data_IF_842128390228
#
_entry.id   IF_842128390228
#
_cell.length_a   1.000
_cell.length_b   1.000
_cell.length_c   1.000
_cell.angle_alpha   90.00
_cell.angle_beta   90.00
_cell.angle_gamma   90.00
#
_symmetry.space_group_name_H-M   'P 1'
#
loop_
_entity.id
_entity.type
_entity.pdbx_description
1 polymer ?
#
# COMPACT_ATOMS: atom_id res chain seq x y z
N UNK A 1 17.17 15.59 6.58
CA UNK A 1 17.73 14.40 5.83
C UNK A 1 17.54 14.32 3.89
N UNK A 2 18.28 14.10 3.57
CA UNK A 2 17.94 13.96 1.76
C UNK A 2 16.93 12.63 1.78
N UNK A 3 15.65 12.75 1.22
CA UNK A 3 15.25 11.36 0.78
C UNK A 3 15.22 10.57 0.05
N UNK A 4 15.32 8.80 0.29
CA UNK A 4 15.84 7.80 -0.68
C UNK A 4 15.46 7.78 -1.76
N UNK A 5 14.02 8.26 -1.60
CA UNK A 5 13.31 8.03 -3.21
C UNK A 5 12.42 9.38 -2.67
N UNK A 6 11.61 9.33 -3.72
CA UNK A 6 9.88 9.93 -3.95
C UNK A 6 8.66 9.13 -3.42
N UNK A 7 8.69 7.83 -3.91
CA UNK A 7 7.73 7.20 -3.56
C UNK A 7 8.40 5.26 -3.21
N UNK A 8 8.05 4.81 -1.72
CA UNK A 8 8.46 3.25 -1.74
C UNK A 8 6.69 2.39 -1.66
N UNK A 9 7.07 1.74 -2.31
CA UNK A 9 6.15 0.94 -2.98
C UNK A 9 6.29 -0.67 -2.06
N UNK A 10 5.49 -0.94 -0.90
CA UNK A 10 6.18 -1.66 0.11
C UNK A 10 4.65 -2.94 -0.51
N UNK A 11 5.22 -4.06 -0.79
CA UNK A 11 4.93 -5.62 -1.42
C UNK A 11 5.17 -6.63 -0.33
N UNK A 12 3.90 -6.56 0.57
CA UNK A 12 3.76 -8.58 1.43
C UNK A 12 3.62 -9.11 -0.10
N UNK A 13 4.00 -10.39 0.26
CA UNK A 13 3.96 -11.54 -0.37
C UNK A 13 3.74 -12.48 0.14
N UNK A 14 3.59 -13.54 0.03
CA UNK A 14 3.89 -15.08 0.35
C UNK A 14 3.40 -16.22 -0.52
N UNK A 15 4.08 -16.83 -1.15
CA UNK A 15 3.99 -18.38 -2.14
C UNK A 15 3.69 -17.56 -3.62
N UNK A 16 3.86 -17.03 -3.73
CA UNK A 16 3.67 -16.14 -4.92
C UNK A 16 4.82 -15.35 -5.63
N UNK A 17 6.32 -16.29 -6.02
CA UNK A 17 7.60 -15.41 -5.73
C UNK A 17 7.39 -14.66 -7.55
N UNK A 18 6.23 -15.31 -8.26
CA UNK A 18 6.23 -15.13 -9.68
C UNK A 18 5.35 -13.52 -9.92
N UNK A 19 4.45 -13.22 -9.28
CA UNK A 19 3.91 -11.80 -9.18
C UNK A 19 4.91 -11.25 -8.77
N UNK A 20 5.50 -11.64 -7.51
CA UNK A 20 6.59 -10.39 -7.00
C UNK A 20 7.61 -10.22 -7.62
N UNK A 21 8.20 -10.52 -9.14
CA UNK A 21 8.95 -10.72 -9.88
C UNK A 21 7.75 -9.75 -11.11
N UNK A 22 6.86 -10.35 -11.51
CA UNK A 22 6.21 -9.55 -12.32
C UNK A 22 5.98 -7.93 -11.79
N UNK A 23 5.60 -7.73 -10.47
CA UNK A 23 5.27 -6.47 -10.07
C UNK A 23 6.33 -5.98 -10.23
N UNK A 24 7.44 -6.07 -9.73
CA UNK A 24 8.82 -5.71 -9.72
C UNK A 24 9.07 -5.33 -10.76
N UNK A 25 9.17 -5.99 -11.96
CA UNK A 25 9.30 -5.58 -13.46
C UNK A 25 8.46 -4.62 -14.18
N UNK A 26 7.04 -4.76 -13.78
CA UNK A 26 6.08 -3.78 -13.91
C UNK A 26 6.75 -2.21 -13.68
N UNK A 27 6.52 -1.85 -12.22
CA UNK A 27 7.37 -0.89 -11.58
C UNK A 27 8.41 -0.53 -12.42
N UNK A 28 9.33 -0.83 -12.61
CA UNK A 28 10.76 -0.33 -12.97
C UNK A 28 10.36 -0.01 -14.75
N UNK A 29 9.41 -0.59 -15.27
CA UNK A 29 9.12 -0.19 -16.52
C UNK A 29 8.10 1.31 -16.57
N UNK A 30 7.27 1.43 -15.85
CA UNK A 30 6.29 2.17 -15.71
C UNK A 30 6.54 3.65 -15.02
N UNK A 31 7.48 3.69 -13.84
CA UNK A 31 7.87 4.93 -13.21
C UNK A 31 7.95 5.66 -13.72
N UNK A 32 8.15 6.52 -13.14
CA UNK A 32 8.80 8.16 -13.41
C UNK A 32 9.36 9.09 -12.52
N UNK A 33 8.80 8.32 -11.28
CA UNK A 33 9.60 9.39 -10.01
C UNK A 33 10.87 8.60 -9.30
N UNK A 34 11.26 8.94 -8.65
CA UNK A 34 12.21 8.04 -7.64
C UNK A 34 11.40 7.31 -7.09
N UNK A 35 11.16 6.01 -7.68
CA UNK A 35 10.35 4.89 -7.05
C UNK A 35 10.59 4.03 -6.60
N UNK A 36 10.92 3.40 -5.56
CA UNK A 36 11.72 1.80 -4.69
C UNK A 36 10.53 0.81 -4.78
N UNK A 37 10.70 -0.27 -4.85
CA UNK A 37 9.95 -1.33 -3.81
C UNK A 37 10.54 -2.05 -2.71
N UNK A 38 9.79 -2.40 -1.75
CA UNK A 38 10.14 -3.07 -1.04
C UNK A 38 9.16 -4.23 -0.72
N UNK A 39 10.23 -5.43 -0.98
CA UNK A 39 8.99 -6.83 -0.91
C UNK A 39 9.69 -7.24 0.00
N UNK A 40 8.52 -7.72 1.25
CA UNK A 40 8.17 -8.32 2.48
C UNK A 40 7.45 -9.41 2.15
N UNK A 41 8.77 -11.04 2.59
CA UNK A 41 8.29 -12.60 2.83
C UNK A 41 8.81 -12.87 3.94
N UNK A 42 6.81 -13.81 4.33
CA UNK A 42 7.52 -14.49 5.60
C UNK A 42 8.66 -15.18 5.73
N UNK A 43 9.59 -15.40 6.95
CA UNK A 43 10.71 -16.34 6.98
C UNK A 43 10.10 -17.78 6.78
N UNK A 44 9.34 -18.44 7.25
CA UNK A 44 8.77 -19.42 7.27
C UNK A 44 7.68 -19.93 5.48
N UNK A 45 8.28 -19.11 4.47
CA UNK A 45 7.38 -19.38 3.27
C UNK A 45 8.22 -19.82 2.73
N UNK A 46 7.47 -21.40 2.66
CA UNK A 46 8.90 -22.66 1.51
C UNK A 46 8.90 -22.10 0.01
N UNK A 47 8.72 -21.02 -0.19
CA UNK A 47 8.79 -20.70 -1.71
C UNK A 47 10.21 -19.69 -1.36
N UNK A 48 10.60 -19.27 -0.42
CA UNK A 48 11.95 -18.51 -0.05
C UNK A 48 12.67 -18.55 -1.28
N UNK A 49 13.48 -19.39 -1.33
CA UNK A 49 14.75 -20.22 -2.48
C UNK A 49 14.08 -19.32 -4.20
N UNK A 50 12.75 -19.47 -4.81
CA UNK A 50 12.47 -18.88 -5.54
C UNK A 50 11.99 -17.37 -5.30
N UNK A 51 11.95 -16.37 -4.65
CA UNK A 51 11.89 -15.54 -3.97
C UNK A 51 13.20 -15.10 -4.62
N UNK A 52 14.48 -15.66 -3.74
CA UNK A 52 16.02 -14.98 -3.92
C UNK A 52 16.20 -14.98 -5.37
N UNK A 53 15.55 -15.88 -6.23
CA UNK A 53 15.97 -15.69 -7.48
C UNK A 53 14.90 -14.49 -8.30
N UNK A 54 13.74 -14.50 -7.79
CA UNK A 54 12.53 -13.41 -8.47
C UNK A 54 13.14 -12.27 -8.32
N UNK A 55 13.64 -11.93 -7.09
CA UNK A 55 14.73 -10.25 -6.94
C UNK A 55 15.96 -10.11 -7.50
N UNK A 56 16.10 -10.76 -7.89
CA UNK A 56 17.81 -10.83 -8.82
C UNK A 56 17.56 -9.59 -9.80
N UNK A 57 16.28 -8.89 -10.46
CA UNK A 57 16.57 -8.25 -11.21
C UNK A 57 15.70 -6.44 -10.47
N UNK A 58 16.48 -6.75 -8.90
CA UNK A 58 16.07 -5.32 -7.92
C UNK A 58 17.30 -4.52 -8.97
N UNK A 59 16.74 -2.97 -8.48
CA UNK A 59 17.58 -1.77 -9.04
C UNK A 59 18.29 -1.21 -7.50
N UNK A 60 18.98 -0.36 -8.07
CA UNK A 60 19.47 0.41 -6.27
C UNK A 60 18.23 1.24 -5.89
N UNK A 61 17.82 1.03 -4.23
CA UNK A 61 16.87 1.67 -3.97
C UNK A 61 16.24 0.39 -3.48
N UNK A 62 15.81 -0.82 -4.13
CA UNK A 62 14.64 -1.55 -3.90
C UNK A 62 15.28 -2.59 -2.58
N UNK A 63 14.09 -3.13 -2.03
CA UNK A 63 14.95 -3.92 -1.09
C UNK A 63 13.98 -5.11 -0.72
N UNK A 64 14.80 -6.35 -0.50
CA UNK A 64 14.22 -7.76 -0.11
C UNK A 64 14.50 -7.89 1.32
N UNK A 65 13.00 -8.33 2.13
CA UNK A 65 13.23 -8.66 3.70
C UNK A 65 12.47 -9.53 4.01
N UNK A 66 13.16 -10.41 4.77
CA UNK A 66 12.28 -11.98 5.39
C UNK A 66 12.45 -11.75 6.58
N UNK A 67 11.77 -12.18 7.27
CA UNK A 67 11.09 -11.67 8.89
C UNK A 67 10.03 -13.07 9.36
N UNK A 68 9.53 -12.68 10.42
CA UNK A 68 8.52 -13.77 11.24
C UNK A 68 7.32 -13.17 10.58
N UNK A 69 6.11 -14.58 10.34
CA UNK A 69 4.81 -14.28 9.78
C UNK A 69 4.47 -13.41 10.44
N UNK A 70 3.82 -12.56 9.34
CA UNK A 70 2.94 -11.15 9.78
C UNK A 70 1.80 -10.93 8.86
N UNK A 71 1.76 -11.35 7.61
CA UNK A 71 0.57 -10.90 6.67
C UNK A 71 0.73 -9.72 5.97
N UNK A 72 -0.51 -9.21 5.53
CA UNK A 72 -0.36 -8.08 4.20
C UNK A 72 -0.51 -6.86 5.66
N UNK A 73 -1.52 -6.70 6.58
CA UNK A 73 -1.26 -5.66 7.54
C UNK A 73 0.11 -5.24 8.29
N UNK A 74 0.55 -6.61 8.93
CA UNK A 74 1.52 -6.40 9.77
C UNK A 74 3.06 -6.22 8.97
N UNK A 75 3.27 -6.75 7.53
CA UNK A 75 4.02 -6.29 7.08
C UNK A 75 3.88 -4.78 6.29
N UNK A 76 3.13 -4.37 5.76
CA UNK A 76 3.11 -2.77 5.31
C UNK A 76 3.43 -2.12 6.64
N UNK A 77 2.47 -2.35 7.67
CA UNK A 77 2.96 -1.23 8.87
C UNK A 77 4.63 -1.31 9.47
N UNK A 78 4.98 -2.65 9.16
CA UNK A 78 6.61 -2.66 9.58
C UNK A 78 7.32 -1.99 9.01
N UNK A 79 7.06 -2.44 7.73
CA UNK A 79 8.28 -1.01 7.14
C UNK A 79 7.73 0.28 6.35
N UNK A 80 6.54 0.37 6.68
CA UNK A 80 6.31 1.76 6.38
C UNK A 80 6.71 2.28 7.38
N UNK A 81 6.05 2.13 8.94
CA UNK A 81 6.65 3.16 9.99
C UNK A 81 8.45 3.38 9.89
N UNK A 82 8.90 2.39 9.45
CA UNK A 82 10.30 2.15 9.93
C UNK A 82 11.05 2.94 9.00
N UNK A 83 10.32 3.77 7.43
CA UNK A 83 10.65 4.22 6.46
C UNK A 83 9.99 5.64 6.51
N UNK A 84 8.90 6.19 6.90
CA UNK A 84 8.43 7.51 6.90
C UNK A 84 9.41 8.65 7.15
N UNK A 85 10.25 8.29 7.73
CA UNK A 85 11.88 9.67 7.67
C UNK A 85 12.18 9.44 6.25
N UNK A 86 12.21 8.72 5.23
CA UNK A 86 13.11 8.16 4.30
C UNK A 86 12.59 8.59 2.84
N UNK A 87 11.14 8.08 2.70
CA UNK A 87 10.41 8.32 1.69
C UNK A 87 8.96 9.45 2.25
N UNK A 88 8.63 10.92 1.27
CA UNK A 88 7.77 11.67 1.53
C UNK A 88 6.67 10.63 0.93
N UNK A 89 6.60 9.63 0.43
CA UNK A 89 5.26 8.99 -0.07
C UNK A 89 5.07 7.71 0.39
N UNK A 90 4.19 6.71 0.18
CA UNK A 90 4.42 5.49 0.57
C UNK A 90 3.45 4.54 -0.05
N UNK A 91 3.29 3.60 -0.36
CA UNK A 91 2.34 2.83 -1.11
C UNK A 91 1.98 1.44 -0.42
N UNK A 92 1.21 0.97 -0.50
CA UNK A 92 0.82 -0.66 -0.68
C UNK A 92 0.19 -0.94 -1.51
N UNK A 93 0.79 -2.14 -2.70
CA UNK A 93 0.10 -2.80 -3.04
C UNK A 93 0.20 -4.54 -2.94
N UNK A 94 -0.61 -5.20 -3.45
CA UNK A 94 -0.73 -6.67 -3.50
C UNK A 94 0.13 -6.99 -4.34
N UNK A 95 0.65 -8.53 -4.57
CA UNK A 95 2.15 -9.31 -5.67
C UNK A 95 1.09 -9.58 -5.88
N UNK A 96 0.22 -9.48 -6.21
CA UNK A 96 -0.70 -9.48 -7.80
C UNK A 96 -1.23 -7.69 -8.46
N UNK A 97 -0.40 -7.22 -8.31
CA UNK A 97 -0.79 -5.58 -8.77
C UNK A 97 -0.24 -5.85 -9.73
N UNK A 98 -0.52 -4.90 -11.00
CA UNK A 98 0.41 -4.64 -12.12
C UNK A 98 0.37 -3.11 -12.47
N UNK A 99 1.25 -2.15 -12.09
CA UNK A 99 1.06 -0.78 -13.16
C UNK A 99 0.94 -1.11 -14.42
N UNK A 100 0.48 -0.70 -15.12
CA UNK A 100 -0.01 -0.23 -16.44
C UNK A 100 0.17 0.62 -17.35
N UNK A 101 -0.17 2.21 -16.46
CA UNK A 101 0.18 3.28 -16.78
C UNK A 101 1.58 4.18 -16.61
N UNK A 102 2.05 4.10 -17.79
CA UNK A 102 3.69 4.90 -17.75
C UNK A 102 3.65 6.02 -16.77
N UNK A 103 4.11 6.59 -15.83
CA UNK A 103 4.11 7.40 -14.83
C UNK A 103 2.94 7.32 -13.46
N UNK A 104 2.33 6.18 -13.57
CA UNK A 104 1.13 6.01 -12.72
C UNK A 104 1.86 6.90 -11.51
N UNK A 105 2.84 6.16 -10.22
CA UNK A 105 3.64 6.83 -9.51
C UNK A 105 3.62 8.47 -9.53
N UNK A 106 4.38 9.08 -10.24
CA UNK A 106 4.19 10.45 -10.58
C UNK A 106 3.19 10.63 -10.63
N UNK A 107 1.77 10.35 -11.22
CA UNK A 107 0.90 10.97 -11.41
C UNK A 107 0.07 10.61 -10.03
N UNK A 108 -0.10 9.86 -9.22
CA UNK A 108 -0.72 9.67 -7.96
C UNK A 108 0.38 10.76 -6.91
N UNK A 109 1.73 10.89 -6.94
CA UNK A 109 2.17 11.78 -5.80
C UNK A 109 1.40 13.04 -6.53
N UNK A 110 1.44 13.56 -7.69
CA UNK A 110 1.29 15.24 -8.07
C UNK A 110 -0.67 14.86 -7.66
N UNK A 111 -1.28 14.15 -7.63
CA UNK A 111 -2.62 14.51 -6.85
C UNK A 111 -2.65 14.57 -5.61
N UNK A 112 -1.55 13.87 -5.06
CA UNK A 112 -1.32 14.36 -3.62
C UNK A 112 -1.16 15.95 -3.64
N UNK A 113 0.01 16.44 -3.79
CA UNK A 113 0.59 17.57 -3.75
C UNK A 113 -0.78 18.58 -4.20
N UNK A 114 -1.46 18.21 -5.41
CA UNK A 114 -2.51 19.10 -5.94
C UNK A 114 -3.20 18.96 -4.84
N UNK A 115 -3.61 18.51 -3.34
CA UNK A 115 -4.32 19.02 -2.43
C UNK A 115 -3.79 19.68 -1.21
N UNK A 116 -2.44 19.34 -1.38
CA UNK A 116 -1.72 20.14 -0.12
C UNK A 116 -0.63 19.72 0.48
N UNK A 117 -0.27 18.45 -0.17
CA UNK A 117 1.34 17.61 -0.15
C UNK A 117 0.95 16.55 0.87
N UNK A 118 -0.18 16.52 1.89
CA UNK A 118 -1.42 15.59 2.19
C UNK A 118 -2.16 14.73 2.22
N UNK A 119 -2.61 13.58 2.01
CA UNK A 119 -3.39 12.64 1.52
C UNK A 119 -3.52 11.52 0.60
N UNK A 120 -3.98 10.97 0.45
CA UNK A 120 -4.48 9.76 -0.22
C UNK A 120 -4.72 9.76 -1.60
N UNK A 121 -4.31 9.01 -2.44
CA UNK A 121 -4.21 8.90 -3.74
C UNK A 121 -4.44 7.45 -4.62
N UNK A 122 -4.99 7.15 -5.12
CA UNK A 122 -5.17 5.64 -6.06
C UNK A 122 -6.22 5.40 -7.22
N UNK A 123 -5.17 4.35 -8.02
CA UNK A 123 -5.56 4.20 -9.41
C UNK A 123 -6.58 3.46 -9.47
N UNK A 124 -7.33 3.02 -10.85
CA UNK A 124 -8.44 2.60 -11.44
C UNK A 124 -7.37 1.28 -11.34
N UNK A 125 -7.96 -0.23 -10.44
CA UNK A 125 -7.55 -1.32 -10.36
C UNK A 125 -8.12 -2.59 -11.04
N UNK A 126 -8.83 -1.92 -12.30
CA UNK A 126 -9.33 -3.15 -13.40
C UNK A 126 -10.81 -3.57 -12.69
N UNK A 127 -11.21 -3.46 -11.84
CA UNK A 127 -12.40 -4.02 -11.24
C UNK A 127 -13.47 -2.79 -10.50
N UNK A 128 -12.67 -1.90 -9.29
CA UNK A 128 -13.39 -1.04 -8.52
C UNK A 128 -13.27 0.32 -8.58
N UNK A 129 -14.03 1.01 -8.29
CA UNK A 129 -13.90 2.59 -8.47
C UNK A 129 -13.90 3.23 -6.76
N UNK A 130 -14.65 2.69 -6.07
CA UNK A 130 -15.19 3.15 -5.13
C UNK A 130 -14.13 2.92 -3.74
N UNK A 131 -13.15 1.78 -3.58
CA UNK A 131 -12.44 1.60 -2.60
C UNK A 131 -10.79 1.23 -3.54
N UNK A 132 -9.91 1.94 -2.72
CA UNK A 132 -8.20 2.39 -2.93
C UNK A 132 -7.66 0.82 -2.52
N UNK A 133 -7.83 0.47 -3.35
CA UNK A 133 -6.97 -1.61 -3.69
C UNK A 133 -5.56 -1.14 -3.62
N UNK A 134 -4.79 -0.19 -4.40
CA UNK A 134 -3.98 -0.12 -4.46
C UNK A 134 -3.80 2.07 -4.08
N UNK A 135 -3.10 2.01 -2.75
CA UNK A 135 -3.05 3.26 -2.61
C UNK A 135 -2.01 4.03 -2.35
N UNK A 136 -1.36 5.11 -2.64
CA UNK A 136 -1.00 5.46 -2.27
C UNK A 136 -0.96 6.87 -1.01
N UNK A 137 0.23 6.99 -0.01
CA UNK A 137 -0.76 7.87 1.15
C UNK A 137 1.04 8.90 1.13
N UNK A 138 0.77 9.71 1.31
CA UNK A 138 1.51 10.88 1.95
C UNK A 138 2.05 10.02 3.15
N UNK A 139 3.93 10.38 3.73
CA UNK A 139 4.29 9.42 4.42
C UNK A 139 3.90 10.51 6.18
N UNK A 140 3.67 11.79 6.12
CA UNK A 140 3.05 12.32 7.55
C UNK A 140 2.02 11.63 7.76
N UNK A 141 1.08 11.21 7.32
CA UNK A 141 -0.33 10.70 7.83
C UNK A 141 -0.27 9.44 8.02
N UNK A 142 1.38 8.39 7.79
CA UNK A 142 1.60 7.05 8.19
C UNK A 142 2.54 7.57 9.23
N UNK A 143 2.93 8.79 9.42
CA UNK A 143 3.74 8.98 10.47
C UNK A 143 3.21 9.51 11.83
N UNK A 144 1.50 10.04 11.37
CA UNK A 144 0.82 10.74 12.81
C UNK A 144 -0.31 9.34 13.49
N UNK A 145 -0.28 8.40 12.41
CA UNK A 145 -1.13 7.72 12.59
C UNK A 145 -0.44 6.70 13.36
N UNK A 146 0.84 6.61 12.97
CA UNK A 146 1.55 5.66 13.81
C UNK A 146 1.61 3.94 12.96
N UNK A 147 0.60 3.95 12.16
CA UNK A 147 0.74 2.77 11.62
C UNK A 147 -0.09 2.94 9.68
N UNK A 148 0.47 2.23 8.70
CA UNK A 148 -0.49 2.63 7.43
C UNK A 148 -1.54 1.56 7.55
N UNK A 149 -1.54 0.16 7.87
CA UNK A 149 -2.96 -0.28 7.73
C UNK A 149 -3.19 -0.70 9.35
N UNK A 150 -4.43 -0.46 9.90
CA UNK A 150 -5.12 -0.34 10.82
C UNK A 150 -4.80 -1.51 11.78
N UNK A 151 -3.88 -1.47 12.70
CA UNK A 151 -3.33 -2.64 13.68
C UNK A 151 -4.22 -4.08 13.80
N UNK A 152 -5.50 -3.67 14.12
CA UNK A 152 -6.58 -4.53 14.29
C UNK A 152 -6.99 -5.64 12.99
N UNK A 153 -6.56 -5.39 12.02
CA UNK A 153 -6.79 -6.14 10.56
C UNK A 153 -5.51 -6.72 10.53
N UNK A 154 -6.06 -7.96 9.84
CA UNK A 154 -5.13 -9.11 8.97
C UNK A 154 -4.18 -8.97 7.59
N UNK A 155 -5.91 -8.71 6.63
CA UNK A 155 -6.09 -8.84 5.26
C UNK A 155 -7.01 -7.75 4.85
N UNK A 156 -8.29 -8.21 5.36
CA UNK A 156 -8.83 -7.66 4.57
C UNK A 156 -9.29 -6.06 5.08
N UNK A 157 -10.32 -5.01 4.81
CA UNK A 157 -10.70 -4.16 5.04
C UNK A 157 -9.65 -3.11 5.31
N UNK A 158 -8.35 -3.12 4.56
CA UNK A 158 -7.46 -2.32 4.63
C UNK A 158 -7.65 -1.32 3.96
N UNK A 159 -7.81 -1.31 2.44
CA UNK A 159 -8.61 -0.88 1.79
C UNK A 159 -10.03 0.29 2.06
N UNK A 160 -11.27 -0.26 2.77
CA UNK A 160 -12.27 0.04 3.34
C UNK A 160 -11.59 1.15 4.30
N UNK A 161 -10.89 1.06 5.38
CA UNK A 161 -9.83 2.00 6.46
C UNK A 161 -9.80 3.40 5.55
N UNK A 162 -9.10 3.13 4.56
CA UNK A 162 -8.09 4.33 3.77
C UNK A 162 -9.57 4.78 2.90
N UNK A 163 -10.30 3.77 2.04
CA UNK A 163 -11.71 4.81 1.44
C UNK A 163 -12.44 5.85 2.66
N UNK A 164 -13.11 5.27 3.83
CA UNK A 164 -13.47 5.85 4.96
C UNK A 164 -12.34 6.88 5.62
N UNK A 165 -11.30 6.89 5.42
CA UNK A 165 -10.75 8.26 6.36
C UNK A 165 -10.08 9.24 5.36
N UNK A 166 -10.03 8.83 4.23
CA UNK A 166 -9.54 9.73 2.98
C UNK A 166 -10.68 10.31 2.74
N UNK A 167 -12.17 9.99 2.70
CA UNK A 167 -12.94 10.63 2.70
C UNK A 167 -13.79 11.56 2.88
N UNK A 168 -13.60 10.89 4.82
CA UNK A 168 -13.94 11.71 6.03
C UNK A 168 -13.04 12.89 6.33
N UNK A 169 -12.16 12.83 5.82
CA UNK A 169 -11.01 13.62 6.13
C UNK A 169 -10.73 14.51 4.52
N UNK A 170 -11.34 14.47 3.63
CA UNK A 170 -11.51 15.42 2.84
C UNK A 170 -10.37 15.13 1.53
N UNK A 171 -9.07 13.85 1.85
CA UNK A 171 -7.97 14.26 1.04
C UNK A 171 -7.87 12.88 0.36
N UNK A 172 -8.52 12.02 0.10
CA UNK A 172 -8.77 10.94 -1.20
C UNK A 172 -9.12 11.57 -2.47
N UNK A 173 -8.32 11.21 -3.34
CA UNK A 173 -8.27 11.55 -4.77
C UNK A 173 -8.30 10.10 -5.84
N UNK A 174 -9.22 9.85 -6.65
CA UNK A 174 -9.31 8.74 -7.12
C UNK A 174 -8.70 9.51 -8.99
N UNK A 175 -7.91 8.51 -9.45
CA UNK A 175 -7.39 8.93 -10.96
C UNK A 175 -7.65 7.71 -11.99
N UNK A 176 -8.78 8.13 -12.60
CA UNK A 176 -9.49 6.87 -13.49
C UNK A 176 -8.33 6.64 -14.60
N UNK A 177 -7.74 7.74 -15.03
CA UNK A 177 -6.66 7.56 -16.12
C UNK A 177 -5.39 6.80 -15.71
N UNK A 178 -5.55 6.62 -14.59
CA UNK A 178 -4.17 5.94 -14.33
C UNK A 178 -4.67 4.50 -13.87
N UNK A 179 -3.74 3.37 -14.62
CA UNK A 179 -4.23 1.52 -14.24
C UNK A 179 -3.29 1.15 -13.48
N UNK A 180 -3.74 0.44 -12.09
CA UNK A 180 -2.66 -0.46 -11.83
C UNK A 180 -3.67 -1.67 -11.86
N UNK A 181 -3.36 -2.54 -13.01
CA UNK A 181 -4.37 -4.12 -12.36
C UNK A 181 -4.17 -4.84 -11.52
N UNK A 182 -5.64 -5.55 -10.90
CA UNK A 182 -5.39 -6.25 -9.89
C UNK A 182 -5.69 -7.96 -10.51
N UNK A 183 -4.91 -8.27 -10.50
CA UNK A 183 -5.10 -9.81 -10.98
C UNK A 183 -5.67 -10.66 -9.88
N UNK A 184 -6.88 -10.63 -8.87
CA UNK A 184 -7.16 -11.21 -8.20
C UNK A 184 -7.27 -13.03 -8.57
N UNK A 185 -6.74 -13.69 -8.11
CA UNK A 185 -6.87 -15.25 -8.40
C UNK A 185 -8.11 -15.03 -7.84
N UNK A 186 -9.26 -15.51 -6.80
CA UNK A 186 -10.45 -15.39 -6.54
C UNK A 186 -11.65 -14.78 -7.08
N UNK A 187 -10.91 -13.31 -7.96
CA UNK A 187 -12.14 -13.25 -8.70
C UNK A 187 -12.01 -13.60 -9.93
N UNK A 188 -10.78 -14.17 -10.73
CA UNK A 188 -10.89 -15.00 -11.70
C UNK A 188 -10.75 -16.56 -11.60
N UNK A 189 -11.97 -16.59 -10.54
CA UNK A 189 -12.42 -17.98 -10.14
C UNK A 189 -11.22 -18.87 -9.69
N UNK A 190 -9.92 -18.60 -9.62
CA UNK A 190 -8.80 -19.46 -9.49
C UNK A 190 -8.05 -19.32 -8.01
N UNK A 191 -8.82 -19.88 -6.90
CA UNK A 191 -8.46 -18.64 -5.66
C UNK A 191 -7.09 -20.10 -5.66
N UNK A 192 -5.63 -19.49 -4.90
CA UNK A 192 -4.57 -20.30 -4.83
C UNK A 192 -4.47 -20.51 -3.08
N UNK A 193 -3.13 -20.84 -2.77
CA UNK A 193 -3.38 -21.54 -1.13
C UNK A 193 -3.58 -19.91 -0.64
N UNK A 194 -2.48 -19.36 -0.86
CA UNK A 194 -2.45 -17.79 0.15
C UNK A 194 -3.65 -17.43 -0.05
N UNK A 195 -4.64 -16.82 -1.07
CA UNK A 195 -5.81 -16.38 -1.04
C UNK A 195 -7.06 -17.37 -0.27
N UNK A 196 -6.79 -18.91 -0.05
CA UNK A 196 -7.77 -19.47 1.00
C UNK A 196 -7.17 -19.35 2.22
N UNK A 197 -5.89 -19.35 2.62
CA UNK A 197 -5.75 -19.01 4.23
C UNK A 197 -5.74 -17.32 4.21
N UNK A 198 -5.58 -16.33 3.74
CA UNK A 198 -6.16 -15.47 3.97
C UNK A 198 -7.52 -14.88 4.10
N UNK A 199 -8.53 -16.06 3.61
CA UNK A 199 -9.76 -15.88 3.26
C UNK A 199 -10.39 -16.31 4.47
N UNK A 200 -9.49 -17.18 6.06
CA UNK A 200 -9.95 -17.14 7.52
C UNK A 200 -9.79 -16.09 8.24
N UNK A 201 -9.22 -14.72 7.89
CA UNK A 201 -9.22 -13.65 8.47
C UNK A 201 -11.07 -12.76 8.22
N UNK A 202 -11.76 -13.06 7.38
CA UNK A 202 -12.51 -12.16 6.73
C UNK A 202 -13.14 -11.82 7.59
N UNK A 203 -14.10 -12.72 8.19
CA UNK A 203 -15.07 -12.40 9.83
C UNK A 203 -14.46 -11.83 10.73
N UNK A 204 -13.58 -11.96 11.23
CA UNK A 204 -12.19 -11.20 12.07
C UNK A 204 -12.28 -9.43 11.61
N UNK A 205 -11.38 -9.79 10.67
CA UNK A 205 -10.76 -8.81 9.87
C UNK A 205 -12.28 -7.17 9.59
N UNK A 206 -13.55 -8.11 9.40
CA UNK A 206 -15.06 -7.09 9.34
C UNK A 206 -15.24 -7.08 11.00
N UNK A 207 -15.00 -7.60 11.75
CA UNK A 207 -15.45 -7.42 13.40
C UNK A 207 -14.77 -5.85 13.62
N UNK A 208 -13.26 -6.32 13.09
CA UNK A 208 -12.31 -5.25 13.37
C UNK A 208 -12.67 -4.07 13.04
N UNK A 209 -12.93 -3.73 11.82
CA UNK A 209 -12.95 -2.82 10.73
C UNK A 209 -14.40 -2.04 11.37
N UNK A 210 -15.69 -2.93 11.37
CA UNK A 210 -16.86 -2.36 12.21
C UNK A 210 -16.67 -1.93 13.65
N UNK A 211 -15.65 -2.81 14.54
CA UNK A 211 -15.11 -2.10 15.62
C UNK A 211 -14.51 -0.38 15.93
N UNK A 212 -13.19 -0.48 14.55
CA UNK A 212 -12.32 0.61 14.63
C UNK A 212 -13.61 1.69 14.11
N UNK A 213 -14.58 1.66 13.46
CA UNK A 213 -15.38 2.37 12.99
C UNK A 213 -16.19 3.48 13.70
N UNK A 214 -16.26 2.57 14.59
CA UNK A 214 -17.37 2.84 15.37
C UNK A 214 -16.94 3.88 16.54
N UNK A 215 -15.59 3.91 17.14
CA UNK A 215 -14.75 3.71 18.12
C UNK A 215 -13.49 4.49 17.83
N UNK A 216 -12.77 4.80 16.76
CA UNK A 216 -11.52 4.99 16.79
C UNK A 216 -11.54 6.27 15.53
N UNK A 217 -12.37 5.99 14.29
CA UNK A 217 -12.23 6.28 13.07
C UNK A 217 -12.49 8.02 13.03
N UNK A 218 -13.29 8.44 14.36
CA UNK A 218 -13.37 9.84 14.76
C UNK A 218 -12.31 10.45 14.63
N UNK A 219 -11.15 9.64 15.30
CA UNK A 219 -10.39 10.24 16.41
C UNK A 219 -8.94 10.21 15.09
N UNK A 220 -8.88 9.38 14.36
CA UNK A 220 -8.23 9.23 13.63
C UNK A 220 -8.50 10.32 11.80
N UNK A 221 -9.63 10.39 11.97
CA UNK A 221 -9.65 11.42 10.92
C UNK A 221 -9.06 13.18 11.50
N UNK A 222 -9.36 13.05 12.83
CA UNK A 222 -9.34 14.42 13.49
C UNK A 222 -7.67 14.26 13.48
N UNK A 223 -6.91 13.95 13.14
CA UNK A 223 -5.54 13.65 13.40
C UNK A 223 -4.79 13.82 11.96
N UNK A 224 -5.56 13.56 11.17
CA UNK A 224 -5.27 13.68 9.11
C UNK A 224 -5.93 15.19 9.26
N UNK A 225 -7.30 15.80 9.39
CA UNK A 225 -7.23 17.21 9.37
C UNK A 225 -6.23 18.18 9.62
N UNK A 226 -6.18 18.14 11.18
CA UNK A 226 -4.83 18.72 11.90
C UNK A 226 -3.72 19.03 10.71
N UNK A 227 -3.15 17.34 10.82
CA UNK A 227 -1.97 17.49 9.19
C UNK A 227 -1.83 18.71 8.93
N UNK A 228 -3.22 18.49 7.76
CA UNK A 228 -3.73 19.35 6.72
C UNK A 228 -3.53 20.71 7.10
N UNK A 229 -4.11 21.18 7.83
CA UNK A 229 -4.88 22.33 8.71
C UNK A 229 -3.34 22.80 8.74
N UNK A 230 -2.32 22.14 9.60
CA UNK A 230 -0.76 22.84 9.84
C UNK A 230 0.18 23.15 8.20
N UNK A 231 0.01 22.47 7.44
CA UNK A 231 0.45 22.11 6.55
C UNK A 231 -0.04 23.52 5.31
N UNK A 232 -1.27 24.09 5.48
CA UNK A 232 -1.70 25.11 4.50
C UNK A 232 -0.97 26.53 5.62
N UNK A 233 -0.30 26.48 6.39
CA UNK A 233 -0.13 27.62 7.41
C UNK A 233 1.41 27.88 6.35
N UNK A 234 1.47 29.18 5.34
CA UNK A 234 2.77 29.05 5.73
C UNK A 234 3.49 29.85 6.70
N UNK A 235 4.86 28.62 6.81
CA UNK A 235 6.24 29.33 7.73
C UNK A 235 6.60 30.76 7.44
#
# INVERSE_FOLDING_TARGET
MTPAGDLLVIVPSRGRPQNAARLLHAVHETRKAATHVHIAVDDDDPALPEYRKAVRCMEDGDRFETGPRGGLAAWTNRVAVARTGEYPYLASLGDDMVPRTPGWDAALIRAIEAMGGTGLAYPWDGTREDIPEAVVASSDIVAALGWFCEPSLSHFYVDNVWADLGRAAGCLRYLRAVAVDHLNPVAQGRPDATSRDNGRSLAADKAAYEMWRRERMADDVAVIRELRESALIPA
#
